data_IF_052912350853
#
_entry.id   IF_052912350853
#
_cell.length_a   1.000
_cell.length_b   1.000
_cell.length_c   1.000
_cell.angle_alpha   90.00
_cell.angle_beta   90.00
_cell.angle_gamma   90.00
#
_symmetry.space_group_name_H-M   'P 1'
#
loop_
_entity.id
_entity.type
_entity.pdbx_description
1 polymer ?
#
# COMPACT_ATOMS: atom_id res chain seq x y z
N UNK A 1 0.29 -21.23 -0.35
CA UNK A 1 -0.29 -20.05 -0.75
C UNK A 1 -1.57 -19.84 0.24
N UNK A 2 -1.75 -18.39 0.97
CA UNK A 2 -3.05 -18.71 1.79
C UNK A 2 -4.04 -18.75 1.00
N UNK A 3 -5.23 -19.42 1.95
CA UNK A 3 -6.52 -19.50 1.29
C UNK A 3 -7.11 -18.33 1.68
N UNK A 4 -7.58 -17.73 0.36
CA UNK A 4 -8.20 -16.64 -0.11
C UNK A 4 -9.50 -16.28 0.16
N UNK A 5 -9.97 -17.58 -0.40
CA UNK A 5 -11.30 -18.18 -0.39
C UNK A 5 -12.27 -17.59 0.43
N UNK A 6 -12.82 -16.50 1.05
CA UNK A 6 -13.80 -16.42 2.22
C UNK A 6 -13.33 -15.21 3.36
N UNK A 7 -12.16 -14.92 3.12
CA UNK A 7 -10.93 -13.78 3.30
C UNK A 7 -12.02 -12.49 3.39
N UNK A 8 -11.42 -11.65 4.41
CA UNK A 8 -12.16 -10.24 4.18
C UNK A 8 -11.26 -9.56 4.44
N UNK A 9 -10.65 -8.37 2.92
CA UNK A 9 -9.40 -7.79 2.63
C UNK A 9 -10.00 -6.48 2.57
N UNK A 10 -9.53 -5.27 3.17
CA UNK A 10 -9.65 -4.08 3.32
C UNK A 10 -8.33 -3.59 2.42
N UNK A 11 -8.87 -2.87 1.08
CA UNK A 11 -7.69 -2.52 0.36
C UNK A 11 -7.78 -1.06 0.50
N UNK A 12 -6.78 -0.24 0.44
CA UNK A 12 -6.86 1.07 0.30
C UNK A 12 -5.97 1.97 -0.60
N UNK A 13 -6.46 3.05 -1.27
CA UNK A 13 -6.16 3.70 -2.45
C UNK A 13 -6.44 2.36 -3.71
N UNK A 14 -7.28 1.91 -3.42
CA UNK A 14 -7.92 0.63 -4.31
C UNK A 14 -8.55 1.63 -5.64
N UNK A 15 -8.78 2.98 -6.16
CA UNK A 15 -9.32 3.77 -7.08
C UNK A 15 -8.31 3.62 -8.29
N UNK A 16 -7.24 2.96 -8.42
CA UNK A 16 -5.99 2.81 -9.47
C UNK A 16 -4.86 1.81 -8.96
N UNK A 17 -4.17 1.77 -9.60
CA UNK A 17 -2.45 1.71 -10.03
C UNK A 17 -2.95 -0.26 -9.13
N UNK A 18 -2.00 -0.02 -8.58
CA UNK A 18 -1.31 -1.74 -7.78
C UNK A 18 -2.52 -2.03 -6.82
N UNK A 19 -3.48 -0.66 -6.10
CA UNK A 19 -4.64 -1.06 -5.30
C UNK A 19 -5.81 -1.75 -5.99
N UNK A 20 -5.92 -1.22 -6.90
CA UNK A 20 -7.08 -1.30 -7.94
C UNK A 20 -6.55 -2.96 -8.49
N UNK A 21 -5.37 -3.30 -8.45
CA UNK A 21 -5.37 -4.85 -9.21
C UNK A 21 -4.91 -5.49 -8.46
N UNK A 22 -4.17 -5.17 -7.23
CA UNK A 22 -4.53 -6.08 -5.81
C UNK A 22 -6.12 -6.56 -5.09
N UNK A 23 -7.00 -5.16 -5.78
CA UNK A 23 -8.39 -5.55 -5.34
C UNK A 23 -9.03 -6.63 -5.99
N UNK A 24 -8.24 -6.32 -7.54
CA UNK A 24 -9.22 -7.51 -8.57
C UNK A 24 -8.42 -8.72 -8.35
N UNK A 25 -7.38 -8.57 -7.75
CA UNK A 25 -6.43 -9.81 -6.89
C UNK A 25 -6.69 -11.10 -6.29
N UNK A 26 -7.10 -10.06 -5.07
CA UNK A 26 -7.85 -10.71 -4.34
C UNK A 26 -9.40 -11.39 -4.11
N UNK A 27 -9.75 -10.45 -4.95
CA UNK A 27 -11.39 -11.08 -5.38
C UNK A 27 -11.46 -12.00 -6.22
N UNK A 28 -10.29 -12.48 -7.22
CA UNK A 28 -9.85 -13.41 -8.28
C UNK A 28 -10.06 -14.38 -7.49
N UNK A 29 -9.21 -14.44 -6.27
CA UNK A 29 -8.86 -15.79 -5.23
C UNK A 29 -10.32 -16.05 -4.10
N UNK A 30 -11.59 -15.48 -4.34
CA UNK A 30 -12.38 -15.77 -3.37
C UNK A 30 -12.66 -14.63 -2.53
N UNK A 31 -11.71 -13.80 -2.21
CA UNK A 31 -12.18 -12.79 -0.94
C UNK A 31 -12.84 -11.79 -1.11
N UNK A 32 -13.26 -11.87 -0.43
CA UNK A 32 -14.49 -10.17 -0.16
C UNK A 32 -13.64 -9.24 0.53
N UNK A 33 -13.77 -8.17 -0.82
CA UNK A 33 -12.81 -6.84 -0.40
C UNK A 33 -13.62 -5.33 -0.35
N UNK A 34 -13.41 -5.01 0.90
CA UNK A 34 -13.52 -3.41 0.81
C UNK A 34 -12.56 -2.49 0.05
N UNK A 35 -13.05 -1.31 -1.04
CA UNK A 35 -12.43 -0.90 -1.61
C UNK A 35 -12.62 0.52 -0.83
N UNK A 36 -11.63 0.83 -0.57
CA UNK A 36 -11.07 2.49 0.33
C UNK A 36 -10.37 3.24 -0.77
N UNK A 37 -10.98 4.42 -1.44
CA UNK A 37 -10.69 5.55 -1.39
C UNK A 37 -11.42 6.86 -1.95
N UNK A 38 -10.45 8.16 -2.24
CA UNK A 38 -11.36 9.40 -2.19
C UNK A 38 -12.44 9.74 -3.58
N UNK A 39 -12.05 8.63 -4.73
CA UNK A 39 -12.77 8.53 -5.98
C UNK A 39 -13.84 7.64 -5.95
N UNK A 40 -14.92 7.66 -5.43
CA UNK A 40 -16.07 6.97 -5.24
C UNK A 40 -16.39 6.42 -7.09
N UNK A 41 -16.45 7.26 -8.00
CA UNK A 41 -16.32 6.46 -9.59
C UNK A 41 -15.82 5.37 -10.08
N UNK A 42 -14.84 5.65 -9.43
CA UNK A 42 -13.66 4.83 -10.09
C UNK A 42 -13.24 4.09 -9.13
N UNK A 43 -13.77 3.72 -7.66
CA UNK A 43 -13.78 2.80 -6.72
C UNK A 43 -14.96 1.67 -7.36
N UNK A 44 -15.90 2.34 -8.12
CA UNK A 44 -17.28 1.49 -8.35
C UNK A 44 -16.94 0.81 -10.20
N UNK A 45 -15.99 1.11 -10.54
CA UNK A 45 -15.24 0.94 -11.85
C UNK A 45 -14.44 -0.32 -11.48
N UNK A 46 -14.13 -0.13 -10.29
CA UNK A 46 -12.62 -1.32 -10.07
C UNK A 46 -13.86 -2.71 -9.26
N UNK A 47 -14.73 -2.33 -8.37
CA UNK A 47 -15.66 -3.11 -8.18
C UNK A 47 -16.69 -4.15 -9.61
N UNK A 48 -16.85 -3.25 -10.43
CA UNK A 48 -17.49 -4.05 -11.11
C UNK A 48 -16.57 -4.72 -12.14
N UNK A 49 -15.07 -4.81 -11.88
CA UNK A 49 -14.41 -5.53 -12.78
C UNK A 49 -13.95 -6.80 -11.56
N UNK A 50 -14.54 -6.77 -10.06
CA UNK A 50 -14.33 -8.23 -9.33
C UNK A 50 -14.92 -9.22 -9.15
N UNK A 51 -15.07 -10.26 -9.03
CA UNK A 51 -15.55 -11.69 -9.40
C UNK A 51 -16.65 -11.46 -8.21
N UNK A 52 -15.63 -11.87 -7.00
CA UNK A 52 -16.62 -11.83 -5.80
C UNK A 52 -16.98 -10.68 -5.18
N UNK A 53 -17.89 -10.59 -3.95
CA UNK A 53 -18.86 -9.67 -3.20
C UNK A 53 -17.65 -8.27 -3.11
N UNK A 54 -17.92 -7.18 -3.50
CA UNK A 54 -17.09 -6.14 -2.84
C UNK A 54 -17.94 -4.84 -2.14
N UNK A 55 -17.38 -4.58 -1.07
CA UNK A 55 -17.66 -2.86 -0.90
C UNK A 55 -17.15 -1.69 -0.65
N UNK A 56 -17.51 -1.17 -1.80
CA UNK A 56 -17.02 0.47 -1.77
C UNK A 56 -17.47 1.19 -0.81
N UNK A 57 -16.33 1.72 -0.19
CA UNK A 57 -16.28 2.89 0.47
C UNK A 57 -15.51 4.00 0.32
N UNK A 58 -16.59 5.18 -0.12
CA UNK A 58 -15.04 6.31 -0.35
C UNK A 58 -14.74 6.78 1.00
N UNK A 59 -14.16 7.47 0.65
CA UNK A 59 -12.86 7.84 2.34
C UNK A 59 -11.98 8.18 1.98
N UNK A 60 -11.39 9.32 3.15
CA UNK A 60 -10.31 10.03 2.91
C UNK A 60 -9.45 9.93 4.26
N UNK A 61 -8.30 8.94 3.90
CA UNK A 61 -7.54 8.63 5.09
C UNK A 61 -7.14 9.41 6.00
N UNK A 62 -6.71 10.94 5.85
CA UNK A 62 -6.53 11.81 6.67
C UNK A 62 -7.68 12.17 7.39
N UNK A 63 -8.92 11.70 7.29
CA UNK A 63 -9.85 12.28 8.33
C UNK A 63 -10.16 10.77 9.29
N UNK A 64 -10.28 11.18 10.87
CA UNK A 64 -10.51 10.34 12.03
C UNK A 64 -11.88 9.66 11.58
N UNK A 65 -13.22 9.94 10.87
CA UNK A 65 -14.18 9.32 11.23
C UNK A 65 -14.60 8.62 9.47
N UNK A 66 -13.54 8.73 8.53
CA UNK A 66 -13.48 8.13 7.53
C UNK A 66 -12.79 6.58 7.54
N UNK A 67 -11.26 6.63 8.68
CA UNK A 67 -10.74 5.76 9.00
C UNK A 67 -11.46 4.96 9.70
N UNK A 68 -12.43 4.95 10.56
CA UNK A 68 -13.54 4.47 11.58
C UNK A 68 -14.96 3.78 10.52
N UNK A 69 -15.23 4.71 9.71
CA UNK A 69 -16.11 4.02 8.76
C UNK A 69 -15.48 2.92 8.02
N UNK A 70 -14.76 3.06 7.51
CA UNK A 70 -13.94 1.86 7.14
C UNK A 70 -14.09 0.47 7.43
N UNK A 71 -13.57 0.61 8.86
CA UNK A 71 -13.79 -0.61 9.97
C UNK A 71 -14.89 -1.03 9.94
N UNK A 72 -15.74 0.12 10.49
CA UNK A 72 -17.34 -0.52 10.77
C UNK A 72 -18.04 -0.88 10.00
N UNK A 73 -18.37 0.13 8.61
CA UNK A 73 -18.96 -1.12 7.31
C UNK A 73 -18.41 -2.34 7.07
N UNK A 74 -16.90 -2.12 7.29
CA UNK A 74 -16.42 -4.06 6.56
C UNK A 74 -16.64 -4.65 7.74
N UNK A 75 -16.45 -4.62 8.96
CA UNK A 75 -17.25 -5.31 10.23
C UNK A 75 -18.63 -5.51 10.29
N UNK A 76 -19.41 -4.88 10.05
CA UNK A 76 -21.03 -4.72 9.53
C UNK A 76 -21.58 -6.04 8.58
N UNK A 77 -20.74 -5.39 7.59
CA UNK A 77 -20.92 -6.87 6.48
C UNK A 77 -20.65 -7.70 6.59
N UNK A 78 -19.69 -8.17 7.07
CA UNK A 78 -18.65 -9.79 6.72
C UNK A 78 -18.48 -10.22 8.19
N UNK A 79 -18.44 -9.22 9.63
CA UNK A 79 -18.30 -9.43 11.02
C UNK A 79 -16.71 -9.76 11.66
N UNK A 80 -16.02 -9.64 10.21
CA UNK A 80 -14.08 -10.01 10.66
C UNK A 80 -13.16 -9.07 9.51
N UNK A 81 -12.43 -8.75 10.04
CA UNK A 81 -10.86 -8.16 8.80
C UNK A 81 -9.95 -9.37 9.05
N UNK A 82 -9.45 -10.32 7.80
CA UNK A 82 -8.51 -11.11 7.96
C UNK A 82 -7.06 -10.46 7.61
N UNK A 83 -7.21 -9.06 6.29
CA UNK A 83 -6.20 -8.28 5.80
C UNK A 83 -6.68 -6.93 5.32
N UNK A 84 -5.80 -6.34 6.02
CA UNK A 84 -5.22 -4.89 5.96
C UNK A 84 -4.25 -4.45 4.62
N UNK A 85 -4.58 -4.34 3.36
CA UNK A 85 -4.03 -3.73 2.79
C UNK A 85 -3.79 -2.25 2.61
N UNK A 86 -2.40 -1.20 3.75
CA UNK A 86 -2.45 0.25 2.92
C UNK A 86 -1.58 0.09 1.79
N UNK A 87 -2.21 0.74 1.13
CA UNK A 87 -1.80 1.09 -0.05
C UNK A 87 -2.10 2.37 -0.59
N UNK A 88 -3.13 3.36 0.34
CA UNK A 88 -3.33 4.44 0.04
C UNK A 88 -1.52 5.62 -0.02
N UNK A 89 -1.07 6.52 -1.00
CA UNK A 89 -0.19 6.87 -0.60
C UNK A 89 0.16 7.53 -1.79
N UNK A 90 1.12 8.88 -1.94
CA UNK A 90 1.42 9.60 -3.09
C UNK A 90 2.97 10.26 -2.56
N UNK A 91 3.33 10.50 -4.31
CA UNK A 91 4.63 10.33 -4.31
C UNK A 91 5.25 11.92 -4.14
N UNK A 92 6.16 12.36 -3.86
CA UNK A 92 6.61 13.89 -3.77
C UNK A 92 8.20 14.01 -4.36
N UNK A 93 8.33 15.24 -5.37
CA UNK A 93 9.46 15.21 -6.37
C UNK A 93 9.49 16.86 -6.18
N UNK A 94 10.73 17.08 -5.74
CA UNK A 94 11.77 18.56 -6.06
C UNK A 94 12.99 18.57 -5.65
N UNK A 95 13.71 20.00 -5.68
CA UNK A 95 14.99 20.40 -5.13
C UNK A 95 14.30 20.01 -3.71
N UNK A 96 15.51 19.79 -2.89
CA UNK A 96 15.41 19.96 -1.21
C UNK A 96 15.14 21.13 -0.42
N UNK A 97 16.22 22.54 -1.04
CA UNK A 97 15.68 23.28 -0.36
C UNK A 97 14.26 23.96 -0.77
N UNK A 98 13.52 23.50 -2.02
CA UNK A 98 12.24 24.03 -2.37
C UNK A 98 11.35 23.08 -2.00
N UNK A 99 11.50 22.07 -1.48
CA UNK A 99 10.42 21.86 -0.28
C UNK A 99 10.03 22.34 0.45
N UNK A 100 8.65 22.40 0.91
CA UNK A 100 8.19 23.20 2.16
C UNK A 100 7.74 22.35 2.87
N UNK A 101 8.05 23.21 4.24
CA UNK A 101 7.91 22.30 5.38
C UNK A 101 6.04 21.97 5.32
N UNK A 102 5.09 22.31 4.53
CA UNK A 102 3.78 21.96 4.49
C UNK A 102 4.12 20.84 3.68
N UNK A 103 4.55 20.67 2.65
CA UNK A 103 4.88 19.51 1.74
C UNK A 103 5.33 18.37 2.45
N UNK A 104 6.30 18.83 3.52
CA UNK A 104 7.20 17.46 4.17
C UNK A 104 5.63 16.92 4.78
N UNK A 105 5.08 17.86 5.75
CA UNK A 105 4.10 17.27 6.75
C UNK A 105 3.06 16.49 6.44
N UNK A 106 2.50 16.88 4.50
CA UNK A 106 1.42 16.62 3.60
C UNK A 106 2.06 14.95 3.53
N UNK A 107 3.18 14.84 3.09
CA UNK A 107 3.69 13.20 2.55
C UNK A 107 3.81 12.22 3.68
N UNK A 108 4.07 12.79 4.83
CA UNK A 108 3.51 11.91 6.17
C UNK A 108 3.02 11.75 6.41
N UNK A 109 1.92 12.57 6.31
CA UNK A 109 0.31 12.06 7.20
C UNK A 109 -0.42 11.41 5.72
N UNK A 110 -0.05 11.55 4.30
CA UNK A 110 -0.41 10.53 3.63
C UNK A 110 -0.17 9.62 3.70
N UNK A 111 1.55 9.09 3.67
CA UNK A 111 2.22 7.80 3.56
C UNK A 111 2.08 7.25 4.76
N UNK A 112 1.92 7.75 5.99
CA UNK A 112 2.59 7.12 7.27
C UNK A 112 1.31 7.20 7.98
N UNK A 113 1.02 8.63 8.29
CA UNK A 113 0.10 8.20 9.51
C UNK A 113 -1.01 8.20 9.07
N UNK A 114 -1.66 8.32 7.98
CA UNK A 114 -3.01 7.33 7.93
C UNK A 114 -2.87 6.21 7.64
N UNK A 115 -1.96 5.80 7.87
CA UNK A 115 -1.78 4.26 7.52
C UNK A 115 -1.99 3.36 8.83
N UNK A 116 -0.97 4.11 9.28
CA UNK A 116 -1.05 3.76 11.32
C UNK A 116 -1.77 4.05 11.83
N UNK A 117 -2.82 4.85 11.98
CA UNK A 117 -4.28 5.30 13.14
C UNK A 117 -5.41 4.31 11.64
N UNK A 118 -5.43 3.63 10.88
CA UNK A 118 -6.13 2.84 10.35
C UNK A 118 -5.95 1.36 10.79
N UNK A 119 -4.47 1.27 10.56
CA UNK A 119 -4.23 -0.05 11.24
C UNK A 119 -4.23 -0.06 12.61
N UNK A 120 -4.15 0.63 13.78
CA UNK A 120 -4.53 0.94 14.65
C UNK A 120 -6.19 0.54 14.83
N UNK A 121 -6.90 1.21 14.34
CA UNK A 121 -8.34 0.98 14.19
C UNK A 121 -8.75 -0.63 13.79
N UNK A 122 -8.21 -1.13 12.85
CA UNK A 122 -8.28 -2.39 12.56
C UNK A 122 -7.83 -2.96 13.22
N UNK A 123 -6.75 -2.93 14.41
CA UNK A 123 -6.08 -4.25 15.02
C UNK A 123 -6.88 -5.21 15.99
N UNK A 124 -7.54 -3.96 17.04
CA UNK A 124 -8.74 -4.90 17.99
C UNK A 124 -9.71 -5.94 17.40
N UNK A 125 -10.24 -5.45 15.92
CA UNK A 125 -10.56 -7.01 15.11
C UNK A 125 -9.97 -7.95 14.97
N UNK A 126 -8.38 -8.41 14.62
CA UNK A 126 -7.64 -8.81 13.98
C UNK A 126 -7.40 -9.60 15.49
N UNK A 127 -6.74 -8.31 17.00
CA UNK A 127 -6.38 -9.54 17.96
C UNK A 127 -8.03 -10.29 18.28
N UNK A 128 -9.13 -10.08 18.50
CA UNK A 128 -10.32 -11.00 18.78
C UNK A 128 -10.56 -12.09 17.98
N UNK A 129 -9.95 -12.23 16.95
CA UNK A 129 -10.22 -12.95 15.84
C UNK A 129 -8.74 -13.95 16.15
N UNK A 130 -7.42 -13.53 16.88
CA UNK A 130 -6.57 -14.15 17.18
C UNK A 130 -5.61 -14.61 15.43
N UNK A 131 -5.89 -13.89 14.54
CA UNK A 131 -5.17 -13.94 13.35
C UNK A 131 -5.34 -12.65 12.78
N UNK A 132 -4.34 -12.44 11.82
CA UNK A 132 -4.10 -11.26 10.32
C UNK A 132 -3.14 -11.02 9.87
N UNK A 133 -3.76 -10.30 9.16
CA UNK A 133 -2.07 -9.63 7.91
C UNK A 133 -2.50 -8.51 8.06
N UNK A 134 -1.28 -7.38 8.33
CA UNK A 134 -1.50 -6.19 7.88
C UNK A 134 -0.30 -5.97 6.46
N UNK A 135 -0.36 -5.86 5.24
CA UNK A 135 -0.09 -5.78 4.21
C UNK A 135 0.54 -4.25 4.00
N UNK A 136 1.63 -3.67 4.09
CA UNK A 136 1.93 -2.21 3.73
C UNK A 136 2.77 -2.46 2.75
N UNK A 137 2.05 -1.06 1.58
CA UNK A 137 2.99 -0.56 0.33
C UNK A 137 3.55 0.34 0.49
N UNK A 138 4.90 -0.08 0.90
CA UNK A 138 6.45 0.78 1.16
C UNK A 138 6.81 0.99 -0.06
N UNK A 139 7.94 0.96 -0.81
CA UNK A 139 8.65 1.31 -1.69
C UNK A 139 10.26 0.53 -1.81
N UNK A 140 10.62 0.51 -2.95
CA UNK A 140 12.59 0.14 -2.91
C UNK A 140 13.03 1.40 -2.44
N UNK A 141 12.41 2.72 -2.51
CA UNK A 141 12.77 3.88 -1.73
C UNK A 141 12.82 4.00 -0.43
N UNK A 142 11.92 2.63 0.45
CA UNK A 142 11.73 2.67 1.72
C UNK A 142 13.13 1.72 1.86
N UNK A 143 14.16 1.48 1.50
CA UNK A 143 15.33 0.56 2.02
C UNK A 143 16.49 1.19 0.98
N UNK A 144 16.38 2.18 -0.09
CA UNK A 144 17.47 2.99 -0.84
C UNK A 144 17.21 4.11 -1.34
N UNK A 145 18.09 5.03 -1.09
CA UNK A 145 18.00 6.03 -1.67
C UNK A 145 18.55 5.95 -3.38
N UNK A 146 17.83 6.31 -4.72
CA UNK A 146 18.17 5.99 -5.79
C UNK A 146 18.23 6.63 -6.81
N UNK A 147 17.21 7.49 -6.37
CA UNK A 147 17.13 8.84 -7.12
C UNK A 147 17.44 10.39 -6.79
N UNK A 148 17.52 11.28 -7.88
CA UNK A 148 17.29 12.67 -7.40
C UNK A 148 16.10 13.10 -6.97
N UNK A 149 15.78 14.27 -6.15
CA UNK A 149 14.84 15.26 -6.03
C UNK A 149 13.40 14.57 -5.69
N UNK A 150 13.74 13.31 -4.53
CA UNK A 150 12.99 12.80 -3.89
C UNK A 150 13.13 12.29 -2.21
N UNK A 151 13.75 12.98 -1.84
CA UNK A 151 14.30 13.18 -0.51
C UNK A 151 12.80 12.64 0.55
N UNK A 152 11.77 13.65 0.48
CA UNK A 152 10.73 13.53 0.85
C UNK A 152 9.95 12.42 1.05
N UNK A 153 10.02 11.94 -0.60
CA UNK A 153 9.23 10.50 -0.54
C UNK A 153 10.39 9.38 0.29
N UNK A 154 11.43 9.65 -0.28
CA UNK A 154 12.28 8.59 0.20
C UNK A 154 12.13 7.95 2.07
N UNK A 155 12.45 9.25 2.71
CA UNK A 155 12.20 9.29 4.11
C UNK A 155 10.74 9.20 4.50
N UNK A 156 10.01 9.54 3.72
CA UNK A 156 8.57 8.62 4.57
C UNK A 156 8.22 6.96 3.86
N UNK A 157 9.07 6.70 2.84
CA UNK A 157 8.96 5.07 2.56
C UNK A 157 10.13 4.44 3.58
N UNK A 158 10.98 4.89 4.06
CA UNK A 158 11.77 4.67 4.84
C UNK A 158 11.19 4.50 6.12
N UNK A 159 10.40 5.46 6.15
CA UNK A 159 9.15 5.42 8.04
C UNK A 159 8.30 4.42 8.29
N UNK A 160 7.69 4.03 6.51
CA UNK A 160 6.88 3.05 6.37
C UNK A 160 7.95 1.45 6.87
N UNK A 161 8.88 1.40 5.92
CA UNK A 161 9.48 -0.07 6.71
C UNK A 161 9.93 -0.18 7.86
N UNK A 162 10.50 0.97 8.83
CA UNK A 162 10.77 1.33 10.07
C UNK A 162 9.39 0.87 11.25
N UNK A 163 7.94 1.56 10.68
CA UNK A 163 7.01 1.40 10.94
C UNK A 163 6.49 -0.56 11.28
N UNK A 164 6.49 -1.05 10.17
CA UNK A 164 6.20 -2.24 10.00
C UNK A 164 7.38 -3.14 10.25
N UNK A 165 8.40 -2.99 10.58
CA UNK A 165 9.41 -3.80 11.59
C UNK A 165 9.07 -3.46 13.06
N UNK A 166 8.59 -2.47 13.82
CA UNK A 166 8.34 -2.05 15.00
C UNK A 166 7.35 -3.30 15.31
N UNK A 167 5.89 -2.82 14.18
CA UNK A 167 4.89 -3.21 14.56
C UNK A 167 4.94 -5.07 14.39
N UNK A 168 5.99 -5.28 13.77
CA UNK A 168 5.87 -6.87 13.84
C UNK A 168 5.92 -7.56 14.80
N UNK A 169 7.66 -6.53 15.38
CA UNK A 169 8.11 -6.74 16.69
C UNK A 169 6.90 -7.03 18.00
N UNK A 170 6.15 -5.60 18.30
CA UNK A 170 5.21 -5.70 18.85
C UNK A 170 3.95 -6.58 18.66
N UNK A 171 3.76 -6.94 18.05
CA UNK A 171 2.46 -8.37 17.83
C UNK A 171 2.85 -9.52 17.69
N UNK A 172 4.31 -10.22 17.67
CA UNK A 172 4.99 -11.52 18.14
C UNK A 172 3.74 -12.09 18.81
N UNK A 173 3.27 -13.41 18.44
CA UNK A 173 2.92 -14.24 19.10
C UNK A 173 1.82 -13.93 19.24
N UNK A 174 0.77 -13.30 18.57
CA UNK A 174 -0.37 -12.68 18.79
C UNK A 174 -1.69 -13.41 17.67
N UNK A 175 -0.49 -14.06 16.60
CA UNK A 175 -1.41 -14.67 15.24
C UNK A 175 -1.41 -13.32 14.11
N UNK A 176 -0.98 -11.96 14.52
CA UNK A 176 -0.73 -11.14 13.16
C UNK A 176 0.16 -10.98 12.67
N UNK A 177 0.08 -10.97 11.41
CA UNK A 177 1.44 -10.74 10.90
C UNK A 177 2.10 -9.86 9.80
N UNK A 178 2.89 -9.05 10.03
CA UNK A 178 2.92 -7.64 9.30
C UNK A 178 4.12 -8.00 8.21
N UNK A 179 3.47 -7.54 6.54
CA UNK A 179 4.76 -7.53 5.78
C UNK A 179 4.73 -6.41 4.78
N UNK A 180 5.20 -5.72 4.54
CA UNK A 180 5.99 -4.59 3.65
C UNK A 180 7.08 -4.73 2.01
N UNK A 181 5.66 -4.62 1.44
CA UNK A 181 6.55 -4.71 0.21
C UNK A 181 6.79 -3.88 -0.77
N UNK A 182 7.72 -3.89 -1.55
CA UNK A 182 9.00 -2.70 -1.95
C UNK A 182 8.92 -2.85 -3.21
N UNK A 183 7.91 -2.80 -3.68
CA UNK A 183 7.86 -2.58 -5.11
C UNK A 183 8.77 -1.47 -5.79
N UNK A 184 9.11 -1.70 -6.68
CA UNK A 184 9.98 -0.27 -8.43
C UNK A 184 9.16 0.26 -8.61
N UNK A 185 9.69 0.98 -9.85
CA UNK A 185 8.59 1.43 -10.80
C UNK A 185 7.69 0.83 -11.14
N UNK A 186 6.56 1.36 -10.70
CA UNK A 186 4.99 0.69 -11.70
C UNK A 186 4.44 1.86 -12.70
N UNK A 187 4.04 1.61 -13.83
CA UNK A 187 2.92 1.54 -15.00
C UNK A 187 1.90 2.39 -14.09
N UNK A 188 1.70 3.41 -13.28
CA UNK A 188 0.56 3.87 -12.76
C UNK A 188 0.43 5.18 -12.59
N UNK A 189 -0.77 6.02 -12.26
CA UNK A 189 -1.18 6.97 -12.15
C UNK A 189 -0.40 8.37 -11.54
N UNK A 190 0.33 7.17 -10.50
CA UNK A 190 0.90 7.76 -9.28
C UNK A 190 1.80 9.23 -9.17
N UNK A 191 2.71 8.58 -10.36
CA UNK A 191 3.75 9.95 -11.16
C UNK A 191 3.20 11.82 -11.21
N UNK A 192 1.78 10.88 -11.96
CA UNK A 192 1.44 12.15 -12.78
C UNK A 192 0.60 13.03 -11.81
N UNK A 193 -0.31 12.32 -10.63
CA UNK A 193 -0.58 12.82 -9.93
C UNK A 193 0.04 13.36 -8.21
N UNK A 194 1.37 13.13 -8.32
CA UNK A 194 2.30 13.87 -7.06
C UNK A 194 2.68 14.96 -7.31
N UNK A 195 2.83 15.40 -6.40
CA UNK A 195 3.28 17.03 -6.16
C UNK A 195 4.73 17.29 -6.99
N UNK A 196 4.99 17.85 -7.76
CA UNK A 196 5.89 18.16 -8.87
C UNK A 196 6.31 16.82 -9.72
N UNK A 197 5.33 16.34 -10.25
CA UNK A 197 5.51 15.49 -11.30
C UNK A 197 5.94 15.72 -13.02
N UNK A 198 6.42 17.22 -12.72
CA UNK A 198 6.96 17.83 -13.74
C UNK A 198 8.09 17.25 -13.91
N UNK A 199 9.29 17.32 -12.98
CA UNK A 199 10.22 17.26 -11.93
C UNK A 199 10.80 15.92 -12.76
N UNK A 200 9.88 14.84 -12.29
CA UNK A 200 9.85 13.28 -12.33
C UNK A 200 9.61 12.99 -14.17
N UNK A 201 8.94 13.77 -14.73
CA UNK A 201 8.26 13.48 -16.22
C UNK A 201 9.31 12.90 -17.13
N UNK A 202 10.72 13.33 -16.56
CA UNK A 202 11.69 13.10 -18.06
C UNK A 202 12.41 11.76 -17.38
N UNK A 203 12.41 11.45 -15.92
CA UNK A 203 12.75 10.08 -15.38
C UNK A 203 11.41 8.83 -15.60
N UNK A 204 10.19 9.33 -15.51
CA UNK A 204 9.79 8.75 -15.90
C UNK A 204 9.57 8.24 -17.67
N UNK A 205 9.48 8.92 -18.00
CA UNK A 205 9.51 8.72 -19.48
C UNK A 205 11.35 7.55 -19.97
N UNK A 206 12.19 7.81 -19.70
CA UNK A 206 13.25 7.47 -19.70
C UNK A 206 13.11 5.77 -19.50
N UNK A 207 12.02 5.83 -17.99
CA UNK A 207 12.17 3.79 -17.74
C UNK A 207 11.16 3.59 -18.12
N UNK A 208 10.24 4.02 -18.58
CA UNK A 208 8.57 3.63 -18.82
C UNK A 208 8.97 2.36 -19.71
N UNK A 209 9.85 1.68 -20.38
CA UNK A 209 9.86 0.46 -20.97
C UNK A 209 10.29 -0.74 -19.30
N UNK A 210 10.56 0.08 -18.62
CA UNK A 210 11.02 -1.09 -17.57
C UNK A 210 10.43 -0.96 -16.25
N UNK A 211 9.50 -0.20 -16.46
CA UNK A 211 8.60 -0.26 -15.63
C UNK A 211 7.33 -1.72 -15.47
N UNK A 212 7.43 -1.96 -14.28
CA UNK A 212 6.50 -3.31 -13.74
C UNK A 212 4.99 -2.53 -14.40
N UNK A 213 4.22 -3.66 -14.47
CA UNK A 213 2.73 -3.29 -14.67
C UNK A 213 2.43 -3.31 -12.98
N UNK A 214 0.99 -2.35 -12.84
CA UNK A 214 0.17 -2.77 -11.57
C UNK A 214 -0.11 -4.60 -11.23
N UNK A 215 -0.43 -4.88 -12.58
CA UNK A 215 -0.91 -6.73 -12.09
C UNK A 215 -0.03 -7.10 -11.93
N UNK A 216 1.14 -7.35 -12.11
CA UNK A 216 2.50 -7.98 -12.13
C UNK A 216 2.95 -7.94 -10.67
N UNK A 217 3.27 -6.69 -10.13
CA UNK A 217 2.96 -6.14 -9.23
C UNK A 217 2.41 -6.86 -8.22
N UNK A 218 0.92 -6.93 -8.44
CA UNK A 218 0.02 -7.42 -7.44
C UNK A 218 0.22 -8.71 -7.40
N UNK A 219 -0.07 -9.43 -8.67
CA UNK A 219 0.09 -10.73 -8.67
C UNK A 219 1.71 -11.32 -7.96
N UNK A 220 2.73 -10.74 -7.70
CA UNK A 220 4.18 -10.69 -6.88
C UNK A 220 3.99 -10.31 -5.84
N UNK A 221 3.03 -9.43 -5.25
CA UNK A 221 2.46 -9.66 -3.43
C UNK A 221 1.61 -10.34 -3.03
N UNK A 222 0.82 -11.16 -3.69
CA UNK A 222 -0.60 -12.09 -3.79
C UNK A 222 0.18 -13.71 -3.25
N UNK A 223 1.51 -13.73 -4.38
CA UNK A 223 2.77 -15.07 -3.99
C UNK A 223 3.19 -15.05 -2.65
N UNK A 224 3.55 -13.83 -2.09
CA UNK A 224 4.37 -13.74 -1.12
C UNK A 224 3.29 -12.87 0.28
N UNK A 225 1.95 -13.55 0.31
CA UNK A 225 1.67 -13.11 1.60
C UNK A 225 1.45 -14.21 2.78
N UNK A 226 2.07 -15.36 2.43
CA UNK A 226 2.79 -16.02 3.29
C UNK A 226 4.09 -16.42 3.63
N UNK A 227 5.22 -15.29 3.33
CA UNK A 227 6.53 -14.81 3.43
C UNK A 227 6.97 -15.07 4.97
N UNK A 228 7.92 -15.47 5.18
CA UNK A 228 7.94 -15.36 6.53
C UNK A 228 8.90 -14.13 6.68
N UNK A 229 9.67 -13.65 5.67
CA UNK A 229 10.23 -12.61 5.26
C UNK A 229 9.10 -11.11 5.65
N UNK A 230 10.07 -9.86 6.61
CA UNK A 230 8.75 -9.08 6.50
C UNK A 230 8.97 -8.25 5.62
N UNK A 231 9.82 -7.88 4.77
CA UNK A 231 10.07 -7.06 3.52
C UNK A 231 10.07 -8.10 2.66
N UNK A 232 9.29 -8.15 1.32
CA UNK A 232 8.67 -8.67 0.45
C UNK A 232 9.09 -7.66 -1.16
N UNK A 233 9.72 -8.52 -2.00
CA UNK A 233 9.97 -7.68 -3.58
C UNK A 233 9.25 -8.32 -4.06
N UNK A 234 7.89 -7.69 -4.69
CA UNK A 234 6.60 -8.61 -5.63
C UNK A 234 7.13 -8.73 -6.40
N UNK A 235 8.87 -8.51 -8.03
CA UNK A 235 8.96 -8.56 -8.67
C UNK A 235 10.57 -8.61 -8.61
N UNK A 236 11.05 -9.30 -9.31
CA UNK A 236 12.61 -9.31 -9.27
C UNK A 236 13.37 -8.07 -9.72
N UNK A 237 12.92 -7.09 -10.01
CA UNK A 237 13.74 -6.26 -10.15
C UNK A 237 13.75 -4.89 -9.45
N UNK A 238 13.50 -5.00 -8.03
CA UNK A 238 13.43 -4.43 -6.94
C UNK A 238 14.71 -4.99 -6.29
N UNK A 239 14.77 -6.16 -6.14
CA UNK A 239 15.07 -7.21 -5.49
C UNK A 239 16.75 -6.94 -5.62
N UNK A 240 16.98 -6.70 -7.58
CA UNK A 240 18.43 -6.41 -7.97
C UNK A 240 18.91 -4.84 -7.57
N UNK A 241 17.77 -4.25 -7.37
CA UNK A 241 18.16 -2.96 -7.29
C UNK A 241 18.46 -2.74 -6.09
N UNK A 242 18.34 -3.77 -5.28
CA UNK A 242 18.38 -3.39 -3.52
C UNK A 242 20.04 -4.07 -3.47
N UNK A 243 20.06 -5.47 -4.25
CA UNK A 243 21.54 -5.98 -3.80
C UNK A 243 22.43 -5.15 -4.37
N UNK A 244 22.42 -4.20 -5.54
CA UNK A 244 23.72 -3.43 -6.30
C UNK A 244 23.90 -2.29 -5.20
N UNK A 245 22.52 -1.66 -4.40
CA UNK A 245 23.15 -0.56 -4.11
C UNK A 245 22.45 -0.36 -2.50
N UNK A 246 22.91 -1.83 -1.53
CA UNK A 246 22.59 -1.68 -0.60
C UNK A 246 23.97 -1.31 0.10
N UNK A 247 25.57 -1.66 0.13
CA UNK A 247 26.01 -1.02 0.69
C UNK A 247 27.15 0.78 0.28
N UNK A 248 25.97 1.61 -0.36
CA UNK A 248 25.82 2.92 -0.74
C UNK A 248 25.38 3.76 0.27
#
# INVERSE_FOLDING_TARGET
MVALNGKVVIVTGASSGIGASLARGFSREGALVTLAARREDRLREVARSCLHEVLVVPADLLRPQDRETIVQETTARWGRIDILVNNAGMGMYGPFLQTTEAAWRQIFETNLFSMVFLTQAVLPVMQTQGEGLVLNLASIGGLIAHAEKVAAYVASKHAVVGFSRGLARDLAGTGIRVLAACPHLTATEFFRFSPGAEEMAPTVEKFKSFMDSPEDVAQGILNQLDSDRLVVFPTAKPAKVFEKQRDI
#
